data_IF_801272545124
#
_entry.id   IF_801272545124
#
_cell.length_a   1.000
_cell.length_b   1.000
_cell.length_c   1.000
_cell.angle_alpha   90.00
_cell.angle_beta   90.00
_cell.angle_gamma   90.00
#
_symmetry.space_group_name_H-M   'P 1'
#
loop_
_entity.id
_entity.type
_entity.pdbx_description
1 polymer ?
#
# COMPACT_ATOMS: atom_id res chain seq x y z
N UNK A 1 45.27 -24.89 -47.52
CA UNK A 1 43.86 -25.38 -46.44
C UNK A 1 43.86 -24.69 -46.19
N UNK A 2 42.53 -23.81 -45.90
CA UNK A 2 42.43 -23.24 -44.33
C UNK A 2 41.61 -23.91 -43.73
N UNK A 3 42.21 -23.95 -42.24
CA UNK A 3 41.41 -24.57 -40.81
C UNK A 3 40.98 -23.45 -40.28
N UNK A 4 39.60 -23.41 -39.98
CA UNK A 4 39.01 -22.39 -38.78
C UNK A 4 39.00 -23.40 -37.54
N UNK A 5 38.68 -23.31 -36.36
CA UNK A 5 37.78 -22.83 -35.44
C UNK A 5 38.39 -22.88 -33.84
N UNK A 6 38.77 -21.47 -33.49
CA UNK A 6 39.16 -21.41 -31.85
C UNK A 6 37.89 -21.52 -30.80
N UNK A 7 38.08 -22.58 -30.10
CA UNK A 7 37.24 -22.34 -28.95
C UNK A 7 37.13 -21.57 -27.62
N UNK A 8 36.95 -20.74 -27.90
CA UNK A 8 37.12 -19.94 -25.97
C UNK A 8 36.09 -20.39 -25.03
N UNK A 9 36.94 -21.15 -24.35
CA UNK A 9 35.80 -21.77 -23.36
C UNK A 9 36.47 -20.46 -22.01
N UNK A 10 35.39 -19.50 -21.88
CA UNK A 10 35.04 -18.60 -20.80
C UNK A 10 34.56 -19.42 -19.57
N UNK A 11 35.67 -19.72 -18.88
CA UNK A 11 35.28 -20.22 -17.43
C UNK A 11 34.93 -19.03 -16.62
N UNK A 12 33.41 -18.64 -16.85
CA UNK A 12 32.89 -17.80 -15.79
C UNK A 12 33.03 -18.49 -14.84
N UNK A 13 32.95 -17.93 -13.62
CA UNK A 13 33.52 -18.58 -12.22
C UNK A 13 32.17 -17.76 -12.04
N UNK A 14 31.07 -18.24 -11.26
CA UNK A 14 29.78 -18.56 -11.04
C UNK A 14 29.80 -17.90 -9.52
N UNK A 15 30.14 -16.46 -9.05
CA UNK A 15 29.65 -16.17 -8.04
C UNK A 15 28.45 -15.97 -7.57
N UNK A 16 27.65 -17.01 -6.76
CA UNK A 16 26.97 -16.96 -6.59
C UNK A 16 26.59 -15.95 -5.58
N UNK A 17 26.27 -14.93 -5.76
CA UNK A 17 25.24 -14.50 -5.09
C UNK A 17 24.17 -14.74 -4.39
N UNK A 18 24.30 -15.24 -3.07
CA UNK A 18 23.76 -15.08 -2.12
C UNK A 18 22.64 -13.86 -1.71
N UNK A 19 22.00 -13.74 -3.02
CA UNK A 19 20.63 -12.75 -3.10
C UNK A 19 19.86 -13.43 -1.60
N UNK A 20 20.51 -12.85 -0.47
CA UNK A 20 19.81 -12.85 1.09
C UNK A 20 18.51 -11.81 0.43
N UNK A 21 17.25 -12.69 0.16
CA UNK A 21 16.05 -11.94 -0.10
C UNK A 21 15.69 -11.18 0.88
N UNK A 22 16.18 -10.02 0.97
CA UNK A 22 15.32 -8.78 1.99
C UNK A 22 13.85 -8.86 1.35
N UNK A 23 13.33 -9.31 2.15
CA UNK A 23 12.19 -9.27 2.62
C UNK A 23 12.38 -7.98 2.76
N UNK A 24 11.48 -7.15 1.43
CA UNK A 24 11.48 -5.49 1.54
C UNK A 24 10.16 -5.25 2.34
N UNK A 25 10.58 -4.10 3.13
CA UNK A 25 9.90 -4.06 4.51
C UNK A 25 8.09 -3.72 3.96
N UNK A 26 7.36 -4.35 3.96
CA UNK A 26 5.96 -4.52 3.69
C UNK A 26 6.01 -3.02 3.76
N UNK A 27 5.98 -2.53 2.60
CA UNK A 27 5.03 -1.14 2.47
C UNK A 27 4.03 -0.73 2.85
N UNK A 28 4.21 -0.01 3.58
CA UNK A 28 2.58 0.85 4.65
C UNK A 28 1.92 1.12 3.71
N UNK A 29 1.31 0.95 2.96
CA UNK A 29 0.21 1.03 1.12
C UNK A 29 -1.23 1.15 1.89
N UNK A 30 -1.61 2.63 1.30
CA UNK A 30 -3.10 2.59 1.19
C UNK A 30 -3.63 2.70 0.01
N UNK A 31 -4.74 1.96 -0.15
CA UNK A 31 -5.79 2.54 -1.02
C UNK A 31 -7.36 2.87 -0.65
N UNK A 32 -7.84 3.89 -1.38
CA UNK A 32 -9.02 3.84 -1.50
C UNK A 32 -9.99 2.70 -1.85
N UNK A 33 -10.92 2.33 -1.34
CA UNK A 33 -11.94 1.49 -1.51
C UNK A 33 -12.82 1.50 -2.41
N UNK A 34 -13.84 2.91 -1.36
CA UNK A 34 -15.21 3.35 -2.36
C UNK A 34 -14.90 4.87 -1.52
N UNK A 35 -16.05 4.90 -2.56
CA UNK A 35 -16.69 6.58 -1.67
C UNK A 35 -18.43 6.40 -2.07
N UNK A 36 -18.88 7.09 -1.29
CA UNK A 36 -20.51 7.15 -1.02
C UNK A 36 -20.82 8.53 -1.19
N UNK A 37 -19.62 9.54 -0.80
CA UNK A 37 -20.17 11.26 -0.59
C UNK A 37 -20.35 10.86 0.79
N UNK A 38 -20.23 10.04 1.92
CA UNK A 38 -20.63 10.39 3.11
C UNK A 38 -19.39 9.28 4.07
N UNK A 39 -19.09 8.43 3.72
CA UNK A 39 -18.33 7.18 3.93
C UNK A 39 -17.31 7.05 3.24
N UNK A 40 -15.60 7.03 3.54
CA UNK A 40 -15.21 6.36 2.70
C UNK A 40 -14.16 4.89 3.02
N UNK A 41 -14.58 4.17 2.37
CA UNK A 41 -13.45 2.41 2.45
C UNK A 41 -11.76 3.34 2.08
N UNK A 42 -11.07 2.59 3.33
CA UNK A 42 -9.55 2.21 3.01
C UNK A 42 -9.32 1.59 3.24
N UNK A 43 -8.01 0.79 2.24
CA UNK A 43 -7.86 -0.78 2.67
C UNK A 43 -6.17 -0.41 2.87
N UNK A 44 -5.58 -0.59 3.61
CA UNK A 44 -4.19 -0.44 3.76
C UNK A 44 -3.83 -2.22 4.08
N UNK A 45 -2.12 -2.11 3.64
CA UNK A 45 -1.89 -3.67 3.89
C UNK A 45 -0.13 -2.85 4.67
N UNK A 46 0.12 -3.91 4.87
CA UNK A 46 1.64 -4.13 5.69
C UNK A 46 1.75 -3.77 7.16
N UNK A 47 0.46 -3.67 8.14
CA UNK A 47 0.61 -3.64 9.27
C UNK A 47 -1.15 -3.30 9.61
N UNK A 48 -2.03 -3.54 11.07
CA UNK A 48 -3.16 -3.29 11.56
C UNK A 48 -2.90 -2.05 11.13
N UNK A 49 -4.41 -0.81 10.85
CA UNK A 49 -4.35 0.22 10.62
C UNK A 49 -5.62 0.87 11.11
N UNK A 50 -5.81 1.87 11.08
CA UNK A 50 -6.97 3.21 11.57
C UNK A 50 -7.04 3.43 9.62
N UNK A 51 -8.51 3.80 9.17
CA UNK A 51 -8.76 4.39 7.97
C UNK A 51 -9.32 6.11 8.42
N UNK A 52 -9.00 7.17 8.00
CA UNK A 52 -9.10 8.10 8.00
C UNK A 52 -10.07 8.87 6.85
N UNK A 53 -11.01 9.44 7.09
CA UNK A 53 -11.31 10.76 5.93
C UNK A 53 -11.75 12.09 6.78
N UNK A 54 -11.39 13.36 5.90
CA UNK A 54 -11.54 14.35 6.03
C UNK A 54 -13.42 15.10 5.55
N UNK A 55 -14.14 14.88 6.60
CA UNK A 55 -15.33 16.06 6.61
C UNK A 55 -15.33 16.87 6.15
N UNK A 56 -16.82 17.44 5.43
CA UNK A 56 -17.35 18.66 4.68
C UNK A 56 -17.20 19.76 5.87
N UNK A 57 -17.57 19.42 7.59
CA UNK A 57 -16.75 20.29 8.51
C UNK A 57 -15.78 20.63 8.98
N UNK A 58 -14.52 20.23 8.61
CA UNK A 58 -13.32 20.10 8.93
C UNK A 58 -12.75 19.21 9.68
N UNK A 59 -13.64 17.99 10.25
CA UNK A 59 -13.36 17.30 11.12
C UNK A 59 -12.52 15.98 10.62
N UNK A 60 -11.86 14.76 11.03
CA UNK A 60 -11.32 13.91 10.52
C UNK A 60 -12.17 12.90 11.41
N UNK A 61 -12.70 11.79 10.38
CA UNK A 61 -13.66 10.64 10.97
C UNK A 61 -12.47 9.25 11.00
N UNK A 62 -12.68 9.04 11.93
CA UNK A 62 -11.41 7.85 12.12
C UNK A 62 -12.68 6.62 12.31
N UNK A 63 -12.23 5.69 11.81
CA UNK A 63 -13.11 4.10 11.22
C UNK A 63 -12.41 3.20 12.23
N UNK A 64 -12.77 2.22 12.67
CA UNK A 64 -12.15 1.17 13.62
C UNK A 64 -11.18 0.33 13.33
N UNK A 65 -10.04 -0.05 14.19
CA UNK A 65 -8.93 -0.58 13.42
C UNK A 65 -8.95 -1.84 12.96
N UNK A 66 -8.61 -2.01 11.42
CA UNK A 66 -9.10 -3.10 10.66
C UNK A 66 -7.60 -3.74 10.16
N UNK A 67 -7.18 -4.85 10.59
CA UNK A 67 -6.36 -5.73 10.02
C UNK A 67 -5.55 -5.87 8.95
N UNK A 68 -4.42 -5.54 8.28
CA UNK A 68 -3.85 -5.73 7.21
C UNK A 68 -4.52 -6.09 6.24
N UNK A 69 -4.55 -5.45 4.97
CA UNK A 69 -4.96 -6.22 3.96
C UNK A 69 -7.00 -6.35 4.07
N UNK A 70 -7.27 -5.71 5.22
CA UNK A 70 -8.62 -5.68 4.87
C UNK A 70 -9.35 -4.00 5.15
N UNK A 71 -10.70 -3.73 5.06
CA UNK A 71 -11.10 -1.68 5.28
C UNK A 71 -11.37 -1.42 5.62
N UNK A 72 -10.98 -0.46 6.42
CA UNK A 72 -11.51 0.42 7.75
C UNK A 72 -12.04 1.36 7.02
N UNK A 73 -13.62 1.79 7.73
CA UNK A 73 -14.35 2.95 7.35
C UNK A 73 -14.58 3.88 8.11
N UNK A 74 -14.68 4.66 7.34
CA UNK A 74 -14.63 6.45 7.70
C UNK A 74 -15.86 6.96 7.51
N UNK A 75 -16.58 7.05 8.42
CA UNK A 75 -18.07 7.41 9.11
C UNK A 75 -17.96 9.04 8.41
N UNK A 76 -18.01 10.10 7.75
CA UNK A 76 -18.80 11.39 7.87
C UNK A 76 -19.78 11.75 9.15
N UNK A 77 -20.92 10.52 8.60
CA UNK A 77 -22.48 10.87 9.37
C UNK A 77 -22.09 10.72 10.76
N UNK A 78 -21.03 9.80 11.63
CA UNK A 78 -21.40 9.97 12.70
C UNK A 78 -20.89 11.71 13.57
N UNK A 79 -20.70 12.82 12.56
CA UNK A 79 -19.89 14.05 12.47
C UNK A 79 -21.59 14.81 12.18
N UNK A 80 -22.38 13.91 11.66
CA UNK A 80 -23.96 14.93 10.92
C UNK A 80 -23.08 15.79 9.52
N UNK A 81 -21.93 14.94 8.88
CA UNK A 81 -21.62 15.79 7.94
C UNK A 81 -21.39 14.99 6.67
N UNK A 82 -20.65 15.07 5.58
CA UNK A 82 -20.59 14.58 4.68
C UNK A 82 -19.01 14.56 4.28
N UNK A 83 -18.57 13.83 3.09
CA UNK A 83 -16.91 14.16 2.94
C UNK A 83 -16.65 15.04 2.14
N UNK A 84 -15.36 15.47 2.41
CA UNK A 84 -14.91 16.41 2.00
C UNK A 84 -14.78 16.74 0.62
N UNK A 85 -14.93 18.20 0.19
CA UNK A 85 -14.72 18.33 -1.61
C UNK A 85 -13.44 19.07 -1.70
N UNK A 86 -12.07 19.13 -1.90
CA UNK A 86 -11.67 17.51 -2.60
C UNK A 86 -11.89 16.63 -1.34
N UNK A 87 -11.73 15.31 -1.72
CA UNK A 87 -11.40 14.38 -0.98
C UNK A 87 -10.33 13.69 -0.37
N UNK A 88 -10.09 13.63 1.00
CA UNK A 88 -8.68 13.70 1.96
C UNK A 88 -9.79 12.46 2.45
N UNK A 89 -8.34 11.23 2.71
CA UNK A 89 -8.53 10.18 3.35
C UNK A 89 -7.22 9.99 3.20
N UNK A 90 -6.95 8.81 4.27
CA UNK A 90 -5.74 7.82 4.66
C UNK A 90 -5.62 7.04 5.37
N UNK A 91 -5.27 6.05 5.78
CA UNK A 91 -4.56 5.30 6.67
C UNK A 91 -3.30 5.40 7.29
N UNK A 92 -3.28 5.43 8.44
CA UNK A 92 -2.14 5.36 9.68
C UNK A 92 -2.34 3.60 10.36
N UNK A 93 -0.81 3.25 10.27
CA UNK A 93 -0.83 2.34 11.39
C UNK A 93 -1.29 2.05 12.35
N UNK A 94 -2.01 1.13 12.88
CA UNK A 94 -2.76 1.21 14.80
C UNK A 94 -1.98 1.11 15.64
#
# INVERSE_FOLDING_TARGET
MSTFAILTLAGSGLVAMANSASAAPSAFTCAKVFDDGNTAGIKCTGAPFNGFAKCKNGTYAVGATAASGTTSYAYCTSYNSSLASPRVWGGSPA
#
